data_IF_606270817960
#
_entry.id   IF_606270817960
#
_cell.length_a   1.000
_cell.length_b   1.000
_cell.length_c   1.000
_cell.angle_alpha   90.00
_cell.angle_beta   90.00
_cell.angle_gamma   90.00
#
_symmetry.space_group_name_H-M   'P 1'
#
loop_
_entity.id
_entity.type
_entity.pdbx_description
1 polymer ?
#
# COMPACT_ATOMS: atom_id res chain seq x y z
N UNK A 1 -4.46 -27.57 19.17
CA UNK A 1 -3.75 -25.91 18.68
C UNK A 1 -4.57 -25.39 18.16
N UNK A 2 -5.96 -25.51 17.53
CA UNK A 2 -6.31 -24.41 16.24
C UNK A 2 -7.47 -23.69 16.52
N UNK A 3 -8.22 -23.64 17.55
CA UNK A 3 -9.54 -23.85 18.29
C UNK A 3 -9.81 -22.29 18.64
N UNK A 4 -8.92 -21.53 19.64
CA UNK A 4 -8.86 -20.14 20.22
C UNK A 4 -8.35 -19.07 19.32
N UNK A 5 -8.17 -19.01 18.12
CA UNK A 5 -7.55 -17.88 17.82
C UNK A 5 -8.75 -17.32 16.99
N UNK A 6 -9.79 -17.85 16.45
CA UNK A 6 -11.08 -17.33 15.92
C UNK A 6 -11.88 -16.76 17.09
N UNK A 7 -11.24 -16.47 18.03
CA UNK A 7 -12.49 -15.01 19.31
C UNK A 7 -11.38 -14.01 19.39
N UNK A 8 -10.07 -13.94 18.42
CA UNK A 8 -9.34 -12.39 18.37
C UNK A 8 -9.34 -12.10 16.98
N UNK A 9 -10.21 -11.20 17.07
CA UNK A 9 -10.85 -10.66 15.34
C UNK A 9 -9.00 -9.88 14.80
N UNK A 10 -8.63 -10.54 14.52
CA UNK A 10 -6.96 -10.73 13.80
C UNK A 10 -6.81 -10.74 12.47
N UNK A 11 -5.82 -10.29 11.65
CA UNK A 11 -5.55 -10.45 10.25
C UNK A 11 -4.40 -11.14 10.65
N UNK A 12 -4.18 -12.42 9.63
CA UNK A 12 -3.32 -13.48 9.97
C UNK A 12 -2.70 -13.49 8.22
N UNK A 13 -1.45 -13.81 8.13
CA UNK A 13 -1.35 -14.95 7.31
C UNK A 13 -1.04 -16.66 7.11
N UNK A 14 -1.64 -16.97 6.12
CA UNK A 14 -1.47 -18.61 6.03
C UNK A 14 0.19 -18.81 5.05
N UNK A 15 1.13 -18.38 5.90
CA UNK A 15 2.33 -18.36 5.34
C UNK A 15 3.15 -19.56 5.08
N UNK A 16 3.25 -20.51 3.58
CA UNK A 16 3.81 -21.58 3.27
C UNK A 16 3.90 -21.74 1.79
N UNK A 17 4.95 -22.56 1.92
CA UNK A 17 5.77 -22.99 0.36
C UNK A 17 4.14 -23.33 -0.54
N UNK A 18 3.33 -24.05 -0.24
CA UNK A 18 2.03 -24.10 -0.86
C UNK A 18 0.92 -23.46 -0.85
N UNK A 19 1.59 -22.18 -0.76
CA UNK A 19 0.41 -21.09 -1.30
C UNK A 19 0.96 -20.09 -2.08
N UNK A 20 2.22 -20.63 -2.45
CA UNK A 20 2.80 -19.93 -4.01
C UNK A 20 2.32 -20.59 -5.43
N UNK A 21 1.33 -19.84 -5.71
CA UNK A 21 0.70 -19.86 -7.41
C UNK A 21 2.15 -20.64 -8.25
N UNK A 22 1.07 -22.12 -8.74
CA UNK A 22 2.44 -22.81 -9.82
C UNK A 22 2.51 -21.57 -11.14
N UNK A 23 1.10 -20.71 -11.53
CA UNK A 23 1.46 -20.09 -12.45
C UNK A 23 0.99 -18.75 -12.78
N UNK A 24 1.26 -17.80 -13.18
CA UNK A 24 0.86 -16.30 -12.75
C UNK A 24 0.46 -15.77 -13.83
N UNK A 25 -0.96 -15.05 -14.56
CA UNK A 25 -1.31 -14.67 -15.63
C UNK A 25 -1.58 -13.23 -15.52
N UNK A 26 -0.30 -12.12 -15.65
CA UNK A 26 -0.39 -10.40 -15.89
C UNK A 26 -0.99 -9.87 -17.27
N UNK A 27 -2.39 -10.29 -17.06
CA UNK A 27 -3.23 -9.12 -18.04
C UNK A 27 -3.28 -7.79 -17.39
N UNK A 28 -2.67 -6.41 -17.99
CA UNK A 28 -3.11 -5.38 -17.42
C UNK A 28 -4.86 -4.84 -17.88
N UNK A 29 -5.29 -5.78 -18.99
CA UNK A 29 -6.88 -5.37 -19.17
C UNK A 29 -7.59 -5.53 -18.38
N UNK A 30 -7.52 -6.25 -17.09
CA UNK A 30 -8.32 -6.79 -16.13
C UNK A 30 -8.08 -5.67 -15.60
N UNK A 31 -7.14 -5.03 -15.05
CA UNK A 31 -7.51 -3.61 -14.07
C UNK A 31 -7.94 -2.52 -15.10
N UNK A 32 -8.76 -2.48 -15.83
CA UNK A 32 -9.16 -1.21 -17.31
C UNK A 32 -10.31 -0.38 -16.06
N UNK A 33 -11.16 -1.40 -15.05
CA UNK A 33 -12.15 -0.93 -14.73
C UNK A 33 -12.06 -1.04 -13.68
N UNK A 34 -10.52 -0.52 -12.37
CA UNK A 34 -10.38 -0.12 -11.13
C UNK A 34 -11.12 1.00 -11.11
N UNK A 35 -11.65 1.82 -10.27
CA UNK A 35 -11.77 3.35 -9.52
C UNK A 35 -10.57 3.97 -9.83
N UNK A 36 -10.33 4.85 -10.22
CA UNK A 36 -8.91 5.61 -9.93
C UNK A 36 -8.29 5.95 -8.76
N UNK A 37 -8.86 6.33 -7.84
CA UNK A 37 -8.16 6.16 -6.13
C UNK A 37 -8.07 4.87 -5.78
N UNK A 38 -9.36 3.56 -6.36
CA UNK A 38 -8.10 2.46 -5.35
C UNK A 38 -7.24 2.16 -6.50
N UNK A 39 -6.93 2.48 -7.98
CA UNK A 39 -5.91 2.15 -8.41
C UNK A 39 -4.69 2.89 -8.15
N UNK A 40 -4.96 3.87 -7.33
CA UNK A 40 -3.81 4.75 -6.25
C UNK A 40 -3.08 4.02 -5.65
N UNK A 41 -4.30 3.95 -4.24
CA UNK A 41 -4.28 3.06 -3.07
C UNK A 41 -3.43 1.70 -3.45
N UNK A 42 -4.26 1.14 -4.44
CA UNK A 42 -3.39 -0.12 -5.14
C UNK A 42 -1.71 -0.02 -5.45
N UNK A 43 -1.70 0.67 -6.01
CA UNK A 43 -0.21 1.28 -6.64
C UNK A 43 0.70 1.83 -5.62
N UNK A 44 0.10 2.56 -4.56
CA UNK A 44 1.03 3.37 -3.37
C UNK A 44 1.25 1.92 -2.51
N UNK A 45 0.44 0.64 -2.55
CA UNK A 45 0.89 -0.89 -1.40
C UNK A 45 2.60 -0.94 -2.22
N UNK A 46 2.58 -1.16 -3.81
CA UNK A 46 3.80 -1.75 -4.00
C UNK A 46 4.94 -0.73 -4.05
N UNK A 47 4.98 0.71 -3.95
CA UNK A 47 5.68 1.77 -3.71
C UNK A 47 6.30 1.45 -2.02
N UNK A 48 5.64 1.19 -1.11
CA UNK A 48 5.11 1.25 -0.14
C UNK A 48 6.70 0.49 0.57
N UNK A 49 5.97 -0.81 0.03
CA UNK A 49 6.13 -2.45 0.26
C UNK A 49 7.93 -1.82 -0.12
N UNK A 50 8.28 -1.13 -1.39
CA UNK A 50 9.59 -1.41 -1.78
C UNK A 50 10.86 -0.37 -1.24
N UNK A 51 9.68 1.04 -0.84
CA UNK A 51 10.89 1.70 0.38
C UNK A 51 10.99 1.01 1.87
N UNK A 52 9.74 0.15 2.45
CA UNK A 52 10.02 -0.21 3.65
C UNK A 52 11.09 -1.31 3.55
N UNK A 53 11.60 -2.22 2.18
CA UNK A 53 11.93 -3.31 1.84
C UNK A 53 13.91 -2.45 2.09
N UNK A 54 13.49 -1.63 0.89
CA UNK A 54 15.11 -0.86 0.84
C UNK A 54 15.78 -0.22 2.27
N UNK A 55 14.80 -0.04 3.17
CA UNK A 55 15.30 0.80 4.46
C UNK A 55 15.39 -0.02 5.69
N UNK A 56 14.63 -1.35 5.49
CA UNK A 56 14.80 -2.27 6.32
C UNK A 56 15.98 -2.77 6.85
N UNK A 57 15.94 -3.40 7.86
CA UNK A 57 17.65 -4.21 8.23
C UNK A 57 17.65 -5.52 7.85
N UNK A 58 16.59 -6.17 7.25
CA UNK A 58 16.63 -7.37 6.77
C UNK A 58 16.26 -7.72 5.34
N UNK A 59 17.67 -7.20 4.76
CA UNK A 59 17.86 -7.03 3.23
C UNK A 59 18.27 -7.94 2.49
N UNK A 60 18.01 -8.43 1.55
CA UNK A 60 18.30 -9.34 0.39
C UNK A 60 19.16 -8.68 -0.96
N UNK A 61 20.28 -8.61 -1.69
CA UNK A 61 20.62 -8.00 -2.79
C UNK A 61 19.32 -8.50 -4.12
N UNK A 62 18.79 -9.38 -4.48
CA UNK A 62 17.56 -9.59 -4.95
C UNK A 62 16.34 -9.08 -5.04
N UNK A 63 15.69 -8.67 -3.37
CA UNK A 63 15.12 -8.19 -2.82
C UNK A 63 15.04 -6.64 -3.39
N UNK A 64 16.24 -6.04 -3.17
CA UNK A 64 16.59 -5.03 -3.46
C UNK A 64 16.76 -4.53 -4.80
N UNK A 65 17.06 -5.68 -5.66
CA UNK A 65 16.85 -5.32 -7.04
C UNK A 65 15.65 -5.24 -7.68
N UNK A 66 14.58 -6.06 -7.24
CA UNK A 66 13.31 -5.65 -7.40
C UNK A 66 12.48 -4.52 -7.05
N UNK A 67 13.17 -4.16 -5.53
CA UNK A 67 12.26 -2.98 -4.87
C UNK A 67 12.51 -1.68 -5.99
N UNK A 68 14.00 -2.03 -6.60
CA UNK A 68 14.47 -0.32 -7.30
C UNK A 68 13.79 -0.13 -8.12
N UNK A 69 13.74 -1.50 -9.34
CA UNK A 69 12.91 -1.47 -10.34
C UNK A 69 11.78 -1.30 -10.28
N UNK A 70 11.29 -1.81 -9.14
CA UNK A 70 9.17 -1.95 -8.98
C UNK A 70 8.97 -0.30 -8.61
N UNK A 71 10.18 0.72 -7.87
CA UNK A 71 9.57 1.92 -7.41
C UNK A 71 10.41 3.22 -8.38
N UNK A 72 10.76 2.70 -9.90
CA UNK A 72 11.02 3.40 -11.15
C UNK A 72 9.91 3.24 -11.69
N UNK A 73 9.23 2.20 -11.94
CA UNK A 73 8.18 1.96 -12.29
C UNK A 73 6.94 2.49 -11.68
N UNK A 74 6.89 2.55 -10.96
CA UNK A 74 6.10 3.60 -9.95
C UNK A 74 5.77 4.81 -10.01
N UNK A 75 7.30 5.29 -9.70
CA UNK A 75 7.86 6.66 -10.29
C UNK A 75 6.82 7.14 -12.07
N UNK A 76 7.04 6.22 -13.05
CA UNK A 76 7.10 6.44 -14.40
C UNK A 76 5.62 6.38 -14.21
N UNK A 77 4.72 5.65 -13.17
CA UNK A 77 3.48 5.50 -13.14
C UNK A 77 2.54 6.99 -12.85
N UNK A 78 3.03 7.06 -11.55
CA UNK A 78 2.61 7.99 -10.70
C UNK A 78 2.88 9.88 -10.91
N UNK A 79 3.88 10.13 -11.65
CA UNK A 79 4.48 11.35 -11.90
C UNK A 79 4.03 11.45 -13.08
N UNK A 80 3.81 10.63 -14.45
CA UNK A 80 3.18 10.62 -15.28
C UNK A 80 1.53 12.19 -15.19
N UNK A 81 1.44 12.10 -16.39
CA UNK A 81 0.03 12.84 -17.25
C UNK A 81 -1.21 12.20 -16.56
N UNK A 82 -1.25 10.56 -16.44
CA UNK A 82 -2.42 9.97 -16.29
C UNK A 82 -1.75 8.46 -16.40
N UNK A 83 -1.75 8.10 -14.69
CA UNK A 83 -1.39 7.04 -14.16
C UNK A 83 -2.01 5.68 -14.25
N UNK A 84 -3.45 5.98 -15.31
CA UNK A 84 -4.46 4.66 -15.76
C UNK A 84 -4.36 4.79 -17.42
N UNK A 85 -3.14 5.27 -18.31
CA UNK A 85 -2.86 5.54 -19.99
C UNK A 85 -2.76 3.12 -19.47
N UNK A 86 -2.89 2.99 -20.89
CA UNK A 86 -2.50 2.09 -21.02
C UNK A 86 -1.39 1.03 -20.79
N UNK A 87 -0.32 2.15 -21.35
CA UNK A 87 1.08 1.69 -21.01
C UNK A 87 1.24 1.77 -19.52
N UNK A 88 1.01 3.06 -18.67
CA UNK A 88 1.17 2.87 -17.33
C UNK A 88 0.45 1.64 -16.09
N UNK A 89 -0.62 0.90 -17.02
CA UNK A 89 -1.41 -0.07 -16.24
C UNK A 89 -0.21 -1.42 -16.90
N UNK A 90 0.17 -1.30 -18.00
CA UNK A 90 1.47 -2.53 -18.21
C UNK A 90 2.78 -2.44 -17.08
N UNK A 91 2.95 -1.28 -16.75
CA UNK A 91 4.50 -0.48 -15.99
C UNK A 91 3.91 -0.98 -14.63
N UNK A 92 2.71 -0.49 -13.87
CA UNK A 92 1.90 -0.55 -13.22
C UNK A 92 1.92 -2.14 -12.32
N UNK A 93 1.30 -3.17 -13.42
CA UNK A 93 1.25 -4.81 -13.08
C UNK A 93 2.60 -5.32 -12.96
N UNK A 94 3.75 -4.62 -13.39
CA UNK A 94 5.06 -5.24 -13.39
C UNK A 94 5.67 -4.91 -12.25
N UNK A 95 5.52 -3.60 -11.96
CA UNK A 95 6.17 -3.44 -10.68
C UNK A 95 5.02 -3.65 -9.18
N UNK A 96 4.07 -4.44 -9.58
CA UNK A 96 3.19 -4.83 -8.24
C UNK A 96 3.88 -6.51 -8.03
N UNK A 97 4.16 -7.02 -9.02
CA UNK A 97 4.98 -8.55 -9.18
C UNK A 97 6.24 -7.89 -8.74
N UNK A 98 6.95 -7.18 -9.00
CA UNK A 98 8.49 -7.00 -8.74
C UNK A 98 8.18 -6.80 -6.52
N UNK A 99 7.53 -5.91 -6.84
CA UNK A 99 7.16 -5.55 -5.16
C UNK A 99 6.86 -6.75 -4.26
N UNK A 100 5.80 -7.80 -5.10
CA UNK A 100 5.80 -8.96 -4.20
C UNK A 100 7.01 -9.64 -4.21
N UNK A 101 7.47 -10.17 -5.18
CA UNK A 101 8.84 -10.89 -5.10
C UNK A 101 9.87 -9.95 -4.74
N UNK A 102 9.79 -8.58 -4.03
CA UNK A 102 10.56 -8.03 -3.47
C UNK A 102 10.50 -8.78 -1.83
N UNK A 103 9.12 -8.25 -1.15
CA UNK A 103 8.89 -8.55 -0.26
C UNK A 103 8.71 -9.87 0.33
N UNK A 104 8.99 -10.75 -0.66
CA UNK A 104 9.15 -12.52 -0.54
C UNK A 104 10.55 -12.39 0.01
N UNK A 105 11.37 -11.85 -0.33
CA UNK A 105 13.14 -12.09 -0.27
C UNK A 105 13.22 -11.09 0.83
N UNK A 106 12.59 -9.65 1.36
CA UNK A 106 12.38 -9.05 2.28
C UNK A 106 11.39 -8.76 3.32
N UNK A 107 11.94 -7.94 4.07
CA UNK A 107 10.46 -7.70 5.24
C UNK A 107 9.53 -5.95 4.81
N UNK A 108 8.76 -6.06 5.34
CA UNK A 108 8.62 -4.76 5.60
C UNK A 108 8.52 -3.80 6.79
N UNK A 109 8.36 -2.85 7.01
CA UNK A 109 8.66 -1.83 7.98
C UNK A 109 8.08 -1.70 8.77
N UNK A 110 7.55 -0.04 9.33
CA UNK A 110 6.53 0.19 10.02
C UNK A 110 5.06 1.00 9.22
N UNK A 111 5.21 1.46 8.48
CA UNK A 111 4.14 1.42 7.72
C UNK A 111 3.32 0.49 7.60
N UNK A 112 3.05 -1.01 7.36
CA UNK A 112 2.27 -1.71 7.73
C UNK A 112 1.98 -2.52 8.82
N UNK A 113 2.62 -2.76 9.83
CA UNK A 113 2.18 -2.93 11.40
C UNK A 113 1.10 -1.68 11.48
N UNK A 114 1.61 -0.85 11.73
CA UNK A 114 0.22 0.60 11.87
C UNK A 114 -0.88 0.57 11.19
N UNK A 115 -0.22 0.11 10.03
CA UNK A 115 -2.10 0.22 8.71
C UNK A 115 -2.68 -1.37 9.25
N UNK A 116 -2.20 -2.17 9.73
CA UNK A 116 -2.57 -3.59 9.80
C UNK A 116 -3.24 -3.29 11.16
N UNK A 117 -2.97 -2.78 12.26
CA UNK A 117 -3.41 -1.98 13.72
C UNK A 117 -4.98 -1.21 13.08
N UNK A 118 -4.81 0.19 12.66
CA UNK A 118 -5.56 0.84 12.04
C UNK A 118 -7.06 -0.04 11.29
N UNK A 119 -6.63 -1.03 9.97
CA UNK A 119 -7.58 -1.31 9.02
C UNK A 119 -8.42 -2.72 10.31
N UNK A 120 -7.64 -3.40 11.02
CA UNK A 120 -8.07 -3.69 12.83
C UNK A 120 -9.65 -2.95 13.56
N UNK A 121 -8.84 -2.17 13.36
CA UNK A 121 -9.87 -1.21 15.03
C UNK A 121 -10.70 -0.42 14.13
N UNK A 122 -10.88 -0.11 12.65
CA UNK A 122 -10.97 0.80 11.73
C UNK A 122 -12.05 0.54 10.91
N UNK A 123 -11.54 -0.96 10.40
CA UNK A 123 -12.58 -1.88 9.36
C UNK A 123 -11.85 -1.21 8.14
N UNK A 124 -10.75 -0.40 7.90
CA UNK A 124 -10.09 0.38 6.56
C UNK A 124 -9.27 -0.66 6.03
N UNK A 125 -9.67 -0.83 4.51
CA UNK A 125 -9.06 -1.66 3.58
C UNK A 125 -7.14 -1.11 3.61
N UNK A 126 -6.77 -2.12 3.46
CA UNK A 126 -5.18 -2.63 3.45
C UNK A 126 -4.81 -1.19 2.48
N UNK A 127 -4.84 -1.38 1.62
CA UNK A 127 -4.20 0.01 0.72
C UNK A 127 -4.36 1.24 1.13
N UNK A 128 -5.63 1.67 1.66
CA UNK A 128 -6.08 3.28 2.00
C UNK A 128 -4.94 3.28 3.58
N UNK A 129 -5.09 2.20 4.21
CA UNK A 129 -4.33 2.34 5.84
C UNK A 129 -3.29 2.77 5.21
N UNK A 130 -2.36 1.77 4.59
CA UNK A 130 -1.45 2.16 4.37
C UNK A 130 -1.14 3.48 3.70
N UNK A 131 -1.86 4.14 2.84
CA UNK A 131 -1.72 5.80 2.29
C UNK A 131 -1.72 6.64 4.01
N UNK A 132 -2.75 6.33 4.48
CA UNK A 132 -3.01 6.93 5.97
C UNK A 132 -2.04 6.99 6.64
N UNK A 133 -1.20 5.72 7.01
CA UNK A 133 -0.25 5.44 7.51
C UNK A 133 1.04 6.62 7.06
N UNK A 134 1.04 6.34 5.73
CA UNK A 134 2.64 6.64 4.93
C UNK A 134 2.44 8.42 4.88
N UNK A 135 1.23 8.98 4.85
CA UNK A 135 1.01 10.65 5.01
C UNK A 135 1.17 10.84 6.26
N UNK A 136 1.82 10.25 7.43
CA UNK A 136 2.41 10.55 8.83
C UNK A 136 3.81 10.23 8.89
N UNK A 137 4.18 9.77 8.24
CA UNK A 137 6.06 9.20 8.58
C UNK A 137 6.56 10.22 8.24
N UNK A 138 6.92 10.96 7.78
CA UNK A 138 7.94 12.07 7.52
C UNK A 138 8.52 12.16 8.58
N UNK A 139 8.69 11.73 9.84
CA UNK A 139 10.02 11.42 11.00
C UNK A 139 10.69 9.96 10.63
N UNK A 140 10.52 9.23 9.76
CA UNK A 140 10.81 8.00 9.64
C UNK A 140 11.15 7.89 7.95
N UNK A 141 10.54 7.98 7.22
CA UNK A 141 10.76 8.32 5.56
C UNK A 141 10.91 9.55 5.05
N UNK A 142 11.32 10.57 5.42
CA UNK A 142 11.37 12.53 5.16
C UNK A 142 10.81 12.37 3.32
N UNK A 143 12.11 11.71 2.36
CA UNK A 143 11.67 11.79 1.45
C UNK A 143 10.66 10.79 0.64
N UNK A 144 10.56 10.28 1.04
CA UNK A 144 9.82 8.73 0.44
C UNK A 144 7.96 9.63 0.92
N UNK A 145 7.51 10.04 2.15
CA UNK A 145 6.78 10.55 2.17
C UNK A 145 6.49 12.00 1.64
N UNK A 146 7.48 13.21 1.44
CA UNK A 146 7.17 14.13 0.12
C UNK A 146 6.95 13.56 -1.30
N UNK A 147 7.89 12.63 -1.84
CA UNK A 147 7.70 12.19 -2.98
C UNK A 147 6.04 11.54 -3.13
N UNK A 148 5.80 10.67 -1.90
CA UNK A 148 4.15 10.10 -1.85
C UNK A 148 3.02 11.27 -2.30
N UNK A 149 3.40 12.48 -0.88
CA UNK A 149 2.40 14.03 -1.46
C UNK A 149 2.30 14.43 -2.91
N UNK A 150 3.59 14.31 -3.58
CA UNK A 150 3.75 14.91 -4.78
C UNK A 150 3.29 14.09 -5.70
N UNK A 151 2.88 12.90 -5.74
CA UNK A 151 2.40 12.07 -6.42
C UNK A 151 0.84 12.15 -5.81
N UNK A 152 0.55 12.09 -4.71
CA UNK A 152 -0.99 12.36 -4.39
C UNK A 152 -1.66 13.36 -5.04
N UNK A 153 -1.03 14.64 -5.35
CA UNK A 153 -1.45 15.90 -5.66
C UNK A 153 -1.68 15.97 -6.90
N UNK A 154 -0.75 14.80 -8.10
CA UNK A 154 -0.34 15.18 -9.28
C UNK A 154 -1.63 14.25 -9.73
N UNK A 155 -1.72 13.01 -9.34
CA UNK A 155 -2.86 11.95 -9.65
C UNK A 155 -4.53 12.26 -9.28
N UNK A 156 -4.28 13.43 -8.25
CA UNK A 156 -5.47 14.59 -8.25
C UNK A 156 -6.33 13.08 -6.96
N UNK A 157 -5.83 12.51 -6.53
CA UNK A 157 -6.50 11.70 -5.74
C UNK A 157 -7.36 12.17 -4.89
N UNK A 158 -8.31 11.99 -4.17
CA UNK A 158 -9.10 12.65 -3.47
C UNK A 158 -9.40 12.19 -1.80
N UNK A 159 -8.19 11.42 -1.54
CA UNK A 159 -8.07 10.93 -0.28
C UNK A 159 -8.05 11.75 0.98
N UNK A 160 -7.48 13.59 0.57
CA UNK A 160 -7.59 14.08 1.87
C UNK A 160 -8.59 14.83 2.19
N UNK A 161 -9.88 14.27 1.09
CA UNK A 161 -11.06 14.76 1.55
C UNK A 161 -12.16 13.71 2.20
N UNK A 162 -12.14 12.47 1.51
CA UNK A 162 -12.99 11.52 2.27
C UNK A 162 -12.26 11.14 3.63
N UNK A 163 -11.10 11.26 4.29
CA UNK A 163 -10.98 10.34 5.62
C UNK A 163 -11.81 11.39 6.56
N UNK A 164 -11.30 13.15 6.41
CA UNK A 164 -11.75 13.85 7.59
C UNK A 164 -13.07 14.03 7.24
N UNK A 165 -13.75 14.45 6.17
CA UNK A 165 -15.70 14.40 5.93
C UNK A 165 -16.37 13.13 6.44
N UNK A 166 -15.62 11.98 6.32
CA UNK A 166 -16.09 10.72 6.50
C UNK A 166 -16.36 10.31 8.49
N UNK A 167 -15.21 10.45 8.94
CA UNK A 167 -14.90 10.70 10.36
C UNK A 167 -15.62 11.50 11.40
N UNK A 168 -15.51 12.74 10.74
CA UNK A 168 -16.17 13.99 11.06
C UNK A 168 -17.98 14.19 11.37
N UNK A 169 -18.42 13.65 10.55
CA UNK A 169 -19.63 13.19 10.54
C UNK A 169 -19.89 11.78 11.39
N UNK A 170 -19.31 10.79 11.40
CA UNK A 170 -19.96 9.45 12.07
C UNK A 170 -19.86 8.46 12.88
N UNK A 171 -18.76 9.61 13.41
CA UNK A 171 -18.53 9.24 15.21
C UNK A 171 -18.63 10.61 16.35
N UNK A 172 -18.42 11.86 15.24
CA UNK A 172 -18.62 12.85 15.86
C UNK A 172 -19.95 13.76 16.48
N UNK A 173 -21.23 12.78 16.39
CA UNK A 173 -22.24 13.02 17.34
C UNK A 173 -22.44 12.47 18.48
N UNK A 174 -21.30 11.92 18.99
CA UNK A 174 -21.76 11.14 20.49
C UNK A 174 -20.72 11.57 21.42
N UNK A 175 -19.57 12.18 21.80
CA UNK A 175 -18.77 12.89 22.85
C UNK A 175 -17.99 14.27 22.50
N UNK A 176 -18.49 15.06 23.15
CA UNK A 176 -18.18 15.94 23.87
C UNK A 176 -18.63 15.76 24.90
N UNK A 177 -16.84 15.74 25.34
CA UNK A 177 -16.38 15.61 26.94
C UNK A 177 -14.83 16.54 26.71
N UNK A 178 -15.29 17.63 27.16
CA UNK A 178 -15.12 18.54 28.08
C UNK A 178 -14.33 17.71 29.10
N UNK A 179 -13.17 18.01 28.69
CA UNK A 179 -11.77 17.97 29.98
C UNK A 179 -10.90 18.98 28.92
#
# INVERSE_FOLDING_TARGET
>A
MCSHEFEKNLKLGMNSEFTIYDQLILDPELTATVPRDQYFYTGMDTYIHCIESLNGSYRHPVGDAFSREALELCREVFLSNDMMSSENRKKLMVASYLGGCAIANSYVGVVHPFSAGLSVVLGTHHCISNCIVMNQMSEFYPKETDEFHFMMDKQKSTFRKEFVLHWMTLRWKGCICLL
#
